data_IF_624433220902
#
_entry.id   IF_624433220902
#
_cell.length_a   1.000
_cell.length_b   1.000
_cell.length_c   1.000
_cell.angle_alpha   90.00
_cell.angle_beta   90.00
_cell.angle_gamma   90.00
#
_symmetry.space_group_name_H-M   'P 1'
#
loop_
_entity.id
_entity.type
_entity.pdbx_description
1 polymer ?
#
# COMPACT_ATOMS: atom_id res chain seq x y z
N UNK A 1 70.79 23.41 -39.49
CA UNK A 1 69.89 23.69 -40.87
C UNK A 1 69.18 22.37 -40.65
N UNK A 2 68.34 22.70 -39.51
CA UNK A 2 66.76 22.80 -40.37
C UNK A 2 66.07 21.67 -40.84
N UNK A 3 65.20 21.12 -40.01
CA UNK A 3 63.36 20.59 -40.67
C UNK A 3 63.89 19.33 -40.40
N UNK A 4 62.74 18.71 -40.26
CA UNK A 4 61.63 18.46 -39.17
C UNK A 4 60.97 17.45 -40.21
N UNK A 5 60.24 16.13 -39.45
CA UNK A 5 59.07 15.46 -39.82
C UNK A 5 59.02 14.30 -39.20
N UNK A 6 57.81 14.71 -38.20
CA UNK A 6 56.23 14.56 -38.27
C UNK A 6 55.50 13.67 -38.90
N UNK A 7 55.28 12.77 -37.82
CA UNK A 7 53.94 11.71 -38.38
C UNK A 7 53.10 11.68 -36.95
N UNK A 8 51.32 11.51 -37.58
CA UNK A 8 50.48 12.20 -36.48
C UNK A 8 50.07 10.96 -35.79
N UNK A 9 49.80 11.59 -34.56
CA UNK A 9 48.95 10.92 -33.48
C UNK A 9 47.15 11.00 -34.18
N UNK A 10 46.45 9.91 -35.04
CA UNK A 10 45.34 9.90 -35.36
C UNK A 10 44.08 9.68 -34.04
N UNK A 11 43.48 11.00 -33.51
CA UNK A 11 42.76 10.74 -32.67
C UNK A 11 41.55 10.24 -32.81
N UNK A 12 41.06 9.32 -32.41
CA UNK A 12 39.54 8.51 -32.84
C UNK A 12 38.59 9.68 -32.08
N UNK A 13 38.16 10.54 -32.64
CA UNK A 13 36.77 11.25 -31.58
C UNK A 13 35.40 10.41 -31.80
N UNK A 14 35.52 9.91 -30.47
CA UNK A 14 34.30 9.10 -30.04
C UNK A 14 33.22 10.09 -30.25
N UNK A 15 32.15 10.77 -30.94
CA UNK A 15 30.93 11.28 -30.79
C UNK A 15 29.99 10.54 -30.12
N UNK A 16 30.11 10.36 -28.29
CA UNK A 16 29.07 10.23 -27.79
C UNK A 16 27.67 11.02 -28.58
N UNK A 17 26.99 10.63 -29.22
CA UNK A 17 25.58 11.08 -29.43
C UNK A 17 24.74 10.87 -28.49
N UNK A 18 24.46 11.67 -27.53
CA UNK A 18 23.12 11.26 -26.65
C UNK A 18 21.86 11.52 -27.56
N UNK A 19 21.29 10.15 -27.25
CA UNK A 19 19.53 10.26 -27.87
C UNK A 19 18.90 10.52 -26.64
N UNK A 20 19.13 12.26 -26.81
CA UNK A 20 17.42 12.82 -26.30
C UNK A 20 16.33 12.30 -27.04
N UNK A 21 15.65 11.21 -26.55
CA UNK A 21 14.57 11.00 -26.85
C UNK A 21 13.48 11.71 -26.63
N UNK A 22 13.28 12.92 -27.53
CA UNK A 22 12.03 13.67 -27.69
C UNK A 22 10.79 13.12 -28.16
N UNK A 23 10.23 12.23 -26.82
CA UNK A 23 8.95 11.63 -27.07
C UNK A 23 7.83 12.70 -27.39
N UNK A 24 7.76 13.31 -29.01
CA UNK A 24 6.92 13.95 -29.24
C UNK A 24 5.28 13.97 -28.94
N UNK A 25 5.06 14.63 -28.03
CA UNK A 25 3.38 14.50 -27.12
C UNK A 25 2.38 14.64 -28.36
N UNK A 26 2.66 15.27 -29.35
CA UNK A 26 1.52 15.93 -29.58
C UNK A 26 1.20 14.55 -31.18
N UNK A 27 1.60 13.71 -30.70
CA UNK A 27 1.58 12.23 -31.42
C UNK A 27 0.94 11.14 -30.46
N UNK A 28 -0.26 11.43 -31.00
CA UNK A 28 -1.50 10.06 -30.36
C UNK A 28 -0.80 8.72 -30.01
N UNK A 29 -0.18 8.30 -28.97
CA UNK A 29 0.14 6.42 -29.20
C UNK A 29 -0.82 5.59 -28.74
N UNK A 30 -1.93 5.76 -28.29
CA UNK A 30 -2.62 5.49 -27.53
C UNK A 30 -4.11 6.06 -27.95
N UNK A 31 -5.24 4.95 -27.63
CA UNK A 31 -6.81 5.25 -27.50
C UNK A 31 -7.21 4.92 -26.25
N UNK A 32 -6.82 3.56 -26.04
CA UNK A 32 -7.17 2.43 -24.75
C UNK A 32 -5.77 2.11 -24.31
N UNK A 33 -6.01 1.70 -22.87
CA UNK A 33 -4.88 0.90 -22.15
C UNK A 33 -4.05 -0.72 -23.40
N UNK A 34 -5.07 -1.03 -23.98
CA UNK A 34 -5.39 -2.22 -24.46
C UNK A 34 -3.95 -2.18 -25.59
N UNK A 35 -4.20 -0.62 -26.29
CA UNK A 35 -2.82 -0.50 -27.39
C UNK A 35 -1.50 -0.13 -26.95
N UNK A 36 -1.59 0.34 -25.31
CA UNK A 36 -0.60 0.51 -24.91
C UNK A 36 0.43 -1.55 -24.32
N UNK A 37 -0.15 -2.08 -24.02
CA UNK A 37 -0.38 -3.56 -24.11
C UNK A 37 -0.19 -4.44 -25.10
N UNK A 38 -0.17 -3.87 -26.42
CA UNK A 38 -0.25 -4.66 -27.80
C UNK A 38 1.48 -4.23 -28.52
N UNK A 39 1.69 -3.41 -27.33
CA UNK A 39 3.37 -2.98 -28.19
C UNK A 39 3.89 -3.79 -27.88
N UNK A 40 4.50 -4.33 -28.61
CA UNK A 40 5.45 -6.01 -28.61
C UNK A 40 6.35 -5.30 -27.55
N UNK A 41 6.93 -3.91 -27.11
CA UNK A 41 7.81 -4.10 -26.50
C UNK A 41 7.31 -4.41 -24.61
N UNK A 42 8.65 -4.88 -24.18
CA UNK A 42 8.14 -5.08 -22.92
C UNK A 42 8.02 -4.36 -21.90
N UNK A 43 8.77 -3.03 -22.20
CA UNK A 43 8.63 -1.68 -21.28
C UNK A 43 6.94 -1.25 -21.29
N UNK A 44 5.96 -2.23 -21.98
CA UNK A 44 4.99 -1.32 -22.40
C UNK A 44 4.13 -2.56 -21.58
N UNK A 45 4.58 -3.46 -20.61
CA UNK A 45 3.79 -4.75 -19.75
C UNK A 45 3.04 -3.56 -18.46
N UNK A 46 1.79 -3.77 -18.99
CA UNK A 46 1.07 -3.03 -17.31
C UNK A 46 0.66 -1.66 -17.65
N UNK A 47 1.20 -0.82 -18.87
CA UNK A 47 1.48 0.37 -18.99
C UNK A 47 -0.44 0.78 -19.63
N UNK A 48 -0.52 2.10 -19.26
CA UNK A 48 -2.05 2.56 -19.57
C UNK A 48 -2.11 3.40 -20.68
N UNK A 49 -2.91 3.82 -21.33
CA UNK A 49 -3.08 5.04 -22.17
C UNK A 49 -3.64 5.83 -21.43
N UNK A 50 -2.86 7.12 -21.00
CA UNK A 50 -2.95 8.58 -20.24
C UNK A 50 -2.57 9.49 -21.45
N UNK A 51 -3.70 10.88 -21.96
CA UNK A 51 -3.83 11.72 -23.00
C UNK A 51 -2.99 11.27 -24.08
N UNK A 52 -3.57 10.10 -24.11
CA UNK A 52 -3.48 9.77 -25.27
C UNK A 52 -1.98 9.08 -25.58
N UNK A 53 -1.34 8.72 -24.51
CA UNK A 53 0.25 8.50 -24.15
C UNK A 53 0.54 7.40 -23.70
N UNK A 54 1.11 6.30 -24.02
CA UNK A 54 1.24 5.31 -23.48
C UNK A 54 2.60 5.30 -22.26
N UNK A 55 2.07 5.17 -21.40
CA UNK A 55 2.55 5.74 -19.79
C UNK A 55 3.07 4.26 -19.28
N UNK A 56 4.36 3.83 -18.68
CA UNK A 56 4.71 2.88 -17.53
C UNK A 56 3.42 3.27 -16.60
N UNK A 57 3.33 2.23 -15.82
CA UNK A 57 2.36 1.91 -14.75
C UNK A 57 2.62 3.19 -13.32
N UNK A 58 4.59 2.93 -13.34
CA UNK A 58 5.39 3.71 -12.73
C UNK A 58 6.06 4.80 -13.06
N UNK A 59 5.37 5.62 -13.96
CA UNK A 59 5.40 6.62 -14.76
C UNK A 59 6.37 7.72 -14.09
N UNK A 60 5.31 7.96 -13.02
CA UNK A 60 5.68 8.66 -12.42
C UNK A 60 6.42 8.51 -11.16
N UNK A 61 7.74 7.71 -11.48
CA UNK A 61 9.29 7.93 -11.10
C UNK A 61 10.35 8.48 -11.58
N UNK A 62 9.28 8.84 -13.30
CA UNK A 62 10.38 9.92 -14.20
C UNK A 62 10.50 11.36 -13.29
N UNK A 63 9.45 11.61 -12.68
CA UNK A 63 9.37 13.24 -11.82
C UNK A 63 10.12 12.74 -10.36
N UNK A 64 10.63 14.07 -10.25
CA UNK A 64 10.80 14.34 -8.83
C UNK A 64 9.46 14.94 -8.26
N UNK A 65 8.85 13.94 -7.39
CA UNK A 65 7.54 13.84 -6.58
C UNK A 65 8.06 14.14 -5.12
N UNK A 66 7.99 15.33 -4.98
CA UNK A 66 8.05 16.23 -3.83
C UNK A 66 7.20 15.58 -2.91
N UNK A 67 7.46 14.75 -2.41
CA UNK A 67 6.43 14.13 -0.51
C UNK A 67 6.14 15.21 -0.03
N UNK A 68 5.20 16.07 0.36
CA UNK A 68 4.33 17.07 0.84
C UNK A 68 4.99 16.98 2.13
N UNK A 69 5.07 17.97 3.12
CA UNK A 69 5.46 18.08 4.34
C UNK A 69 3.68 17.67 4.84
N UNK A 70 3.46 17.39 5.73
CA UNK A 70 2.27 17.40 6.83
C UNK A 70 1.70 18.80 7.18
N UNK A 71 1.07 19.61 7.23
CA UNK A 71 0.49 20.92 7.19
C UNK A 71 -0.71 20.45 8.18
N UNK A 72 -0.40 20.67 9.61
CA UNK A 72 -1.75 20.86 10.63
C UNK A 72 -2.34 21.98 10.78
N UNK A 73 -1.83 23.17 10.27
CA UNK A 73 -2.97 24.39 9.76
C UNK A 73 -4.05 24.04 8.91
N UNK A 74 -3.63 23.28 7.42
CA UNK A 74 -4.80 23.69 6.97
C UNK A 74 -5.76 21.93 7.14
N UNK A 75 -7.07 21.28 7.04
CA UNK A 75 -7.59 20.33 7.05
C UNK A 75 -8.03 20.09 5.55
N UNK A 76 -7.91 18.66 5.34
CA UNK A 76 -8.61 17.94 4.11
C UNK A 76 -9.51 17.26 4.79
N UNK A 77 -10.41 17.21 3.97
CA UNK A 77 -11.88 16.05 3.81
C UNK A 77 -11.45 15.13 3.51
N UNK A 78 -11.41 13.69 4.12
CA UNK A 78 -10.99 12.54 3.47
C UNK A 78 -12.12 11.39 4.19
N UNK A 79 -12.29 10.04 3.07
CA UNK A 79 -13.53 9.39 3.07
C UNK A 79 -12.67 8.12 3.29
N UNK A 80 -12.87 6.95 4.25
CA UNK A 80 -12.54 6.11 4.41
C UNK A 80 -13.78 4.78 4.49
N UNK A 81 -13.08 3.88 4.02
CA UNK A 81 -14.25 2.91 3.71
C UNK A 81 -13.98 1.53 4.83
N UNK A 82 -14.93 1.42 5.28
CA UNK A 82 -14.42 -0.02 6.07
C UNK A 82 -15.80 -1.57 5.76
N UNK A 83 -15.18 -2.43 5.41
CA UNK A 83 -15.96 -3.91 5.47
C UNK A 83 -15.62 -4.85 6.04
N UNK A 84 -16.61 -6.36 6.04
CA UNK A 84 -16.17 -7.17 6.64
C UNK A 84 -15.74 -8.09 5.64
N UNK A 85 -14.78 -8.48 6.08
CA UNK A 85 -13.70 -9.45 5.65
C UNK A 85 -13.88 -11.15 5.13
N UNK A 86 -14.98 -11.52 6.11
CA UNK A 86 -16.22 -12.87 5.27
C UNK A 86 -17.21 -12.40 4.86
N UNK A 87 -17.77 -11.19 5.24
CA UNK A 87 -19.45 -11.19 4.29
C UNK A 87 -18.73 -10.49 2.69
N UNK A 88 -17.61 -9.69 3.14
CA UNK A 88 -17.37 -8.14 1.80
C UNK A 88 -18.65 -7.19 1.99
N UNK A 89 -18.97 -6.80 3.04
CA UNK A 89 -20.57 -6.04 3.05
C UNK A 89 -19.69 -4.79 3.96
N UNK A 90 -20.16 -3.93 3.48
CA UNK A 90 -19.87 -2.63 4.44
C UNK A 90 -20.51 -3.23 5.80
N UNK A 91 -19.38 -2.05 7.00
CA UNK A 91 -20.11 -1.99 8.48
C UNK A 91 -20.48 -0.50 8.88
N UNK A 92 -21.92 -0.38 9.22
CA UNK A 92 -22.62 0.50 9.21
C UNK A 92 -22.17 0.62 11.04
N UNK A 93 -22.14 1.68 11.29
CA UNK A 93 -21.92 2.26 13.29
C UNK A 93 -20.52 1.91 13.44
N UNK A 94 -19.71 1.44 12.98
CA UNK A 94 -18.19 1.36 13.52
C UNK A 94 -17.57 2.51 14.20
N UNK A 95 -17.30 2.80 15.41
CA UNK A 95 -16.61 3.69 15.80
C UNK A 95 -15.28 3.45 15.59
N UNK A 96 -14.44 4.64 14.84
CA UNK A 96 -13.53 4.98 14.47
C UNK A 96 -12.87 6.85 14.96
N UNK A 97 -11.41 6.12 15.39
CA UNK A 97 -10.47 7.02 15.63
C UNK A 97 -9.40 7.71 15.02
N UNK A 98 -9.21 8.59 14.33
CA UNK A 98 -8.23 8.91 13.81
C UNK A 98 -6.80 9.81 14.55
N UNK A 99 -5.65 8.70 14.63
CA UNK A 99 -4.70 9.09 15.30
C UNK A 99 -3.41 9.74 14.57
N UNK A 100 -2.38 10.31 15.15
CA UNK A 100 -1.13 10.95 14.74
C UNK A 100 -0.25 9.46 14.35
N UNK A 101 0.43 9.34 13.34
CA UNK A 101 1.67 8.46 12.76
C UNK A 101 2.37 7.94 14.36
N UNK A 102 2.22 8.27 15.28
CA UNK A 102 3.19 8.12 16.67
C UNK A 102 2.59 7.57 17.60
N UNK A 103 1.07 7.38 17.47
CA UNK A 103 0.29 7.00 17.98
C UNK A 103 -0.70 6.14 17.39
N UNK A 104 -0.63 4.68 17.05
CA UNK A 104 -1.43 4.02 16.57
C UNK A 104 -2.52 3.30 16.59
N UNK A 105 -2.90 3.33 17.81
CA UNK A 105 -4.17 2.92 18.53
C UNK A 105 -4.73 4.18 19.39
N UNK A 106 -4.39 5.31 19.10
CA UNK A 106 -4.63 6.54 20.13
C UNK A 106 -4.75 6.54 21.13
N UNK A 107 -3.62 5.91 22.30
CA UNK A 107 -3.39 5.26 23.51
C UNK A 107 -2.98 6.70 24.54
N UNK A 108 -2.05 7.20 23.67
CA UNK A 108 -1.14 7.95 24.38
C UNK A 108 -1.38 9.29 24.02
N UNK A 109 -2.22 9.74 22.83
CA UNK A 109 -2.89 11.40 22.65
C UNK A 109 -3.94 11.32 22.34
N UNK A 110 -4.39 12.71 22.54
CA UNK A 110 -6.01 13.06 21.99
C UNK A 110 -6.14 12.56 20.22
N UNK A 111 -7.09 11.77 19.77
CA UNK A 111 -7.00 11.21 18.74
C UNK A 111 -7.25 13.20 17.68
N UNK A 112 -6.99 12.70 16.48
CA UNK A 112 -6.76 14.09 15.76
C UNK A 112 -8.40 13.92 15.43
N UNK A 113 -8.97 13.42 15.23
CA UNK A 113 -10.51 13.15 15.17
C UNK A 113 -11.51 12.28 15.53
N UNK A 114 -12.50 12.21 15.66
CA UNK A 114 -13.51 11.04 16.29
C UNK A 114 -14.13 11.33 17.88
N UNK A 115 -14.93 10.47 18.14
CA UNK A 115 -15.14 9.30 18.04
C UNK A 115 -16.16 9.42 16.31
N UNK A 116 -15.63 9.18 15.07
CA UNK A 116 -16.59 9.01 14.10
C UNK A 116 -17.17 7.67 13.94
N UNK A 117 -18.67 7.64 12.77
CA UNK A 117 -19.10 6.65 13.07
C UNK A 117 -19.24 5.75 11.29
N UNK A 118 -19.39 4.83 11.10
CA UNK A 118 -19.92 4.28 9.71
C UNK A 118 -20.53 4.82 9.47
N UNK A 119 -20.86 5.39 7.75
CA UNK A 119 -22.52 4.91 7.25
C UNK A 119 -22.74 3.85 6.99
N UNK A 120 -23.95 3.74 6.16
CA UNK A 120 -24.77 2.36 6.12
C UNK A 120 -23.57 2.03 4.57
N UNK A 121 -22.87 2.69 4.13
CA UNK A 121 -22.27 2.25 2.78
C UNK A 121 -20.85 1.73 3.30
N UNK A 122 -20.57 1.75 4.62
CA UNK A 122 -19.33 2.00 5.68
C UNK A 122 -18.32 2.56 5.49
N UNK A 123 -18.90 3.98 5.32
CA UNK A 123 -17.53 5.29 5.13
C UNK A 123 -17.69 5.81 6.20
N UNK A 124 -16.60 6.20 6.91
CA UNK A 124 -16.18 7.56 8.08
C UNK A 124 -15.52 8.56 7.06
N UNK A 125 -16.26 9.78 7.12
CA UNK A 125 -15.66 11.21 6.78
C UNK A 125 -15.23 11.61 7.26
N UNK A 126 -13.71 11.86 7.55
CA UNK A 126 -13.07 12.90 8.58
C UNK A 126 -12.04 14.40 7.76
N UNK A 127 -12.04 15.08 8.94
CA UNK A 127 -11.53 16.10 8.71
C UNK A 127 -10.08 15.72 8.63
N UNK A 128 -8.70 15.66 8.14
CA UNK A 128 -7.47 15.46 8.71
C UNK A 128 -6.42 16.91 7.95
N UNK A 129 -5.26 16.46 8.78
CA UNK A 129 -4.17 17.61 8.68
C UNK A 129 -3.71 17.19 6.87
N UNK A 130 -3.78 18.37 6.18
CA UNK A 130 -2.87 18.26 4.59
C UNK A 130 -1.76 17.61 4.90
N UNK A 131 -1.71 16.79 3.53
CA UNK A 131 -0.64 15.71 3.62
C UNK A 131 -0.85 14.51 4.80
N UNK A 132 -1.72 14.01 5.26
CA UNK A 132 -1.86 13.26 7.08
C UNK A 132 -1.50 11.92 6.65
N UNK A 133 -0.39 11.81 7.46
CA UNK A 133 -0.02 10.78 7.56
C UNK A 133 -0.50 10.23 9.59
N UNK A 134 -1.01 9.09 9.21
CA UNK A 134 -1.74 8.74 10.77
C UNK A 134 -2.36 7.21 10.71
N UNK A 135 -3.39 7.41 11.62
CA UNK A 135 -3.74 5.61 11.36
C UNK A 135 -5.42 6.12 12.03
N UNK A 136 -6.46 4.98 11.04
CA UNK A 136 -7.82 5.05 11.17
C UNK A 136 -8.02 3.84 12.10
N UNK A 137 -7.79 3.86 13.53
CA UNK A 137 -7.75 2.82 14.29
C UNK A 137 -9.39 2.67 14.85
N UNK A 138 -10.38 1.32 14.59
CA UNK A 138 -11.51 0.85 14.54
C UNK A 138 -11.34 0.65 16.52
N UNK A 139 -12.04 1.78 17.26
CA UNK A 139 -12.26 1.26 18.63
C UNK A 139 -12.99 0.21 19.15
N UNK A 140 -14.56 0.41 18.65
CA UNK A 140 -15.38 -0.28 18.94
C UNK A 140 -16.08 -0.82 17.70
N UNK A 141 -17.06 -2.37 17.31
CA UNK A 141 -17.66 -2.54 16.30
C UNK A 141 -19.48 -2.10 16.74
N UNK A 142 -20.23 -1.96 15.99
CA UNK A 142 -21.57 -1.62 15.59
C UNK A 142 -22.04 -2.42 16.32
N UNK A 143 -23.22 -2.33 17.64
CA UNK A 143 -24.22 -3.00 18.20
C UNK A 143 -24.57 -3.54 17.66
N UNK A 144 -24.94 -3.89 15.74
CA UNK A 144 -25.74 -4.79 15.87
C UNK A 144 -24.67 -5.68 15.35
N UNK A 145 -23.65 -5.41 15.70
CA UNK A 145 -22.39 -6.98 15.07
C UNK A 145 -22.79 -7.96 16.55
N UNK A 146 -23.20 -9.24 16.13
CA UNK A 146 -23.40 -10.14 17.02
C UNK A 146 -22.35 -10.95 17.21
N UNK A 147 -21.23 -10.85 18.50
CA UNK A 147 -20.31 -11.90 18.26
C UNK A 147 -20.58 -13.31 17.88
N UNK A 148 -21.89 -14.16 18.22
CA UNK A 148 -22.56 -15.15 18.17
C UNK A 148 -22.76 -15.35 16.71
N UNK A 149 -23.10 -14.90 15.67
CA UNK A 149 -23.03 -14.62 14.11
C UNK A 149 -21.89 -14.59 13.67
N UNK A 150 -21.14 -13.58 14.31
CA UNK A 150 -19.31 -13.13 13.35
C UNK A 150 -18.43 -13.94 14.22
N UNK A 151 -18.48 -15.65 14.73
CA UNK A 151 -18.12 -16.84 15.44
C UNK A 151 -16.75 -15.84 16.58
N UNK A 152 -16.81 -14.43 17.53
CA UNK A 152 -16.11 -14.54 18.52
C UNK A 152 -16.02 -13.12 18.24
N UNK A 153 -14.97 -12.69 19.03
CA UNK A 153 -14.15 -11.58 19.48
C UNK A 153 -13.72 -10.37 18.16
N UNK A 154 -14.39 -8.75 18.22
CA UNK A 154 -13.99 -8.03 16.85
C UNK A 154 -11.96 -8.42 17.36
N UNK A 155 -11.49 -8.18 16.01
CA UNK A 155 -10.09 -7.96 16.48
C UNK A 155 -10.16 -6.14 16.05
N UNK A 156 -9.45 -5.75 16.68
CA UNK A 156 -9.00 -4.15 16.84
C UNK A 156 -8.58 -3.85 15.20
N UNK A 157 -8.69 -3.27 14.61
CA UNK A 157 -8.11 -2.90 13.19
C UNK A 157 -7.39 -1.59 12.85
N UNK A 158 -6.34 -1.31 12.55
CA UNK A 158 -5.58 -0.31 12.12
C UNK A 158 -5.30 -0.25 10.76
N UNK A 159 -5.47 1.29 10.04
CA UNK A 159 -5.39 1.47 8.79
C UNK A 159 -4.74 2.53 8.76
N UNK A 160 -3.21 2.11 7.99
CA UNK A 160 -2.17 3.09 8.10
C UNK A 160 -2.93 4.28 6.63
N UNK A 161 -2.88 5.47 7.08
CA UNK A 161 -3.15 6.26 5.94
C UNK A 161 -1.48 6.88 5.74
N UNK A 162 -1.27 6.35 3.99
CA UNK A 162 -0.07 7.28 4.10
C UNK A 162 -0.05 7.69 2.61
N UNK A 163 -1.48 7.63 2.17
CA UNK A 163 -1.74 9.08 0.84
C UNK A 163 -1.84 10.08 1.18
N UNK A 164 -0.64 10.96 0.24
CA UNK A 164 -1.13 12.53 0.25
C UNK A 164 -2.05 13.09 0.22
N UNK A 165 -3.50 12.90 0.68
CA UNK A 165 -4.55 13.70 0.60
C UNK A 165 -3.80 15.23 0.88
N UNK A 166 -4.13 16.33 -0.72
CA UNK A 166 -3.88 17.37 -0.90
C UNK A 166 -5.21 17.76 -1.60
N UNK A 167 -4.94 19.00 -1.17
CA UNK A 167 -6.88 19.83 -1.92
C UNK A 167 -6.67 20.05 -3.78
N UNK A 168 -6.31 19.60 -4.18
CA UNK A 168 -6.49 19.04 -5.79
C UNK A 168 -7.11 17.91 -6.27
N UNK A 169 -7.21 17.20 -5.01
CA UNK A 169 -7.86 15.93 -4.89
C UNK A 169 -9.58 16.20 -4.86
N UNK A 170 -10.62 15.89 -5.37
CA UNK A 170 -11.72 16.11 -5.35
C UNK A 170 -12.29 15.17 -4.28
N UNK A 171 -13.63 16.17 -3.74
CA UNK A 171 -14.35 15.70 -2.66
C UNK A 171 -14.37 14.67 -2.77
N UNK A 172 -15.02 13.58 -3.87
CA UNK A 172 -15.56 12.79 -4.17
C UNK A 172 -14.17 11.40 -4.17
N UNK A 173 -13.24 11.46 -4.36
CA UNK A 173 -11.79 10.48 -3.76
C UNK A 173 -12.58 9.45 -2.51
N UNK A 174 -13.24 8.92 -3.00
CA UNK A 174 -13.55 7.61 -1.91
C UNK A 174 -11.85 6.73 -1.94
N UNK A 175 -11.89 6.43 -0.76
CA UNK A 175 -10.46 5.70 -0.95
C UNK A 175 -11.26 4.24 -1.57
N UNK A 176 -10.94 4.04 -2.91
CA UNK A 176 -10.92 2.97 -3.39
C UNK A 176 -11.33 1.40 -2.59
N UNK A 177 -12.23 0.46 -2.88
CA UNK A 177 -12.60 -0.61 -1.76
C UNK A 177 -11.25 -1.24 -2.01
N UNK A 178 -10.46 -1.34 -2.25
CA UNK A 178 -8.98 -2.09 -1.86
C UNK A 178 -8.18 -1.45 -0.77
N UNK A 179 -8.12 -0.43 -1.04
CA UNK A 179 -7.70 0.40 0.46
C UNK A 179 -8.47 0.53 1.13
N UNK A 180 -9.80 -0.09 1.79
CA UNK A 180 -10.31 0.48 2.38
C UNK A 180 -10.40 -0.63 3.52
N UNK A 181 -10.58 -0.36 4.62
CA UNK A 181 -9.96 -1.04 6.18
C UNK A 181 -10.75 -2.02 6.29
N UNK A 182 -9.94 -3.58 6.33
CA UNK A 182 -10.71 -4.93 6.67
C UNK A 182 -11.36 -4.87 8.43
N UNK A 183 -12.45 -5.32 8.86
CA UNK A 183 -12.88 -5.77 9.83
C UNK A 183 -12.76 -7.33 9.92
N UNK A 184 -12.94 -7.95 10.98
CA UNK A 184 -12.40 -8.82 11.22
C UNK A 184 -12.84 -9.54 12.88
N UNK A 185 -13.62 -10.51 12.73
CA UNK A 185 -13.52 -11.26 14.00
C UNK A 185 -11.89 -12.95 14.27
N UNK A 186 -12.15 -12.85 15.50
CA UNK A 186 -11.02 -13.68 15.78
C UNK A 186 -11.76 -15.06 14.81
N UNK A 187 -12.94 -15.12 14.56
CA UNK A 187 -13.91 -16.50 13.93
C UNK A 187 -13.60 -16.78 12.70
N UNK A 188 -13.74 -15.45 12.29
CA UNK A 188 -13.36 -15.30 10.38
C UNK A 188 -11.80 -15.02 10.38
N UNK A 189 -10.95 -14.84 11.00
CA UNK A 189 -9.73 -14.91 10.85
C UNK A 189 -8.93 -16.65 10.99
N UNK A 190 -9.56 -16.77 12.18
CA UNK A 190 -9.34 -18.41 11.95
C UNK A 190 -10.14 -19.75 11.34
N UNK A 191 -11.10 -19.17 10.62
CA UNK A 191 -11.69 -19.74 9.23
C UNK A 191 -10.45 -19.56 8.29
N UNK A 192 -10.18 -18.56 7.83
CA UNK A 192 -9.29 -18.23 6.83
C UNK A 192 -8.16 -18.69 6.95
N UNK A 193 -7.23 -18.97 8.36
CA UNK A 193 -6.54 -19.30 8.42
C UNK A 193 -6.25 -20.81 8.52
N UNK A 194 -7.36 -21.33 8.79
CA UNK A 194 -7.71 -22.81 8.79
C UNK A 194 -7.69 -23.46 7.46
N UNK A 195 -7.66 -22.39 6.53
CA UNK A 195 -8.38 -22.74 5.18
C UNK A 195 -6.33 -22.81 4.04
N UNK A 196 -5.93 -22.24 4.99
CA UNK A 196 -4.02 -22.58 4.87
C UNK A 196 -3.44 -23.09 5.66
N UNK A 197 -4.30 -23.58 6.49
CA UNK A 197 -3.41 -25.02 7.64
C UNK A 197 -2.67 -23.93 8.74
N UNK A 198 -3.01 -22.88 8.95
CA UNK A 198 -2.14 -22.29 10.05
C UNK A 198 -3.66 -21.51 11.20
N UNK A 199 -2.57 -21.55 12.49
CA UNK A 199 -3.28 -21.06 13.31
C UNK A 199 -3.70 -19.57 13.65
N UNK A 200 -4.96 -19.26 14.19
CA UNK A 200 -4.61 -17.78 14.73
C UNK A 200 -3.33 -17.78 16.02
N UNK A 201 -2.48 -16.72 16.26
CA UNK A 201 -1.51 -16.44 17.15
C UNK A 201 -1.40 -15.32 17.33
N UNK A 202 -2.35 -14.76 19.05
CA UNK A 202 -2.79 -13.58 18.94
C UNK A 202 -1.23 -12.56 20.08
N UNK A 203 -0.25 -12.84 19.55
CA UNK A 203 1.35 -12.47 19.57
C UNK A 203 1.71 -11.31 18.59
N UNK A 204 1.28 -12.38 17.48
CA UNK A 204 1.40 -11.69 16.23
C UNK A 204 0.50 -11.10 15.81
N UNK A 205 1.01 -10.32 14.89
CA UNK A 205 -0.23 -9.15 13.57
C UNK A 205 -0.59 -9.98 12.40
N UNK A 206 -1.52 -9.60 11.93
CA UNK A 206 -1.47 -10.00 10.29
C UNK A 206 -2.22 -8.95 9.27
N UNK A 207 -1.40 -8.62 8.50
CA UNK A 207 -1.19 -7.18 7.64
C UNK A 207 -1.92 -8.42 6.19
N UNK A 208 -2.73 -7.12 6.12
CA UNK A 208 -3.48 -6.83 4.45
C UNK A 208 -3.09 -5.76 3.97
N UNK A 209 -2.50 -6.13 2.77
CA UNK A 209 -2.03 -5.07 1.73
C UNK A 209 -2.51 -4.96 0.45
N UNK A 210 -2.44 -3.69 0.17
CA UNK A 210 -2.91 -4.36 -1.60
C UNK A 210 -1.33 -2.50 -2.01
N UNK A 211 -0.77 -3.35 -3.29
CA UNK A 211 -0.13 -2.44 -3.80
C UNK A 211 -0.44 -1.85 -5.15
N UNK A 212 -0.32 -0.53 -5.26
CA UNK A 212 -1.06 0.38 -6.24
C UNK A 212 0.00 0.85 -7.07
N UNK A 213 -0.15 1.01 -8.48
CA UNK A 213 0.53 2.37 -9.16
C UNK A 213 0.15 3.32 -9.11
N UNK A 214 0.87 4.82 -9.50
CA UNK A 214 0.33 6.05 -9.40
C UNK A 214 -0.48 6.22 -9.59
N UNK A 215 -1.52 6.09 -10.28
CA UNK A 215 -2.84 6.07 -10.40
C UNK A 215 -4.08 5.55 -9.79
N UNK A 216 -3.58 5.15 -8.33
CA UNK A 216 -4.12 4.35 -7.40
C UNK A 216 -5.01 3.23 -8.18
N UNK A 217 -4.06 2.39 -9.19
CA UNK A 217 -5.05 1.20 -9.43
C UNK A 217 -4.08 0.28 -9.03
N UNK A 218 -4.93 -0.96 -8.71
CA UNK A 218 -4.15 -2.09 -8.26
C UNK A 218 -2.74 -2.59 -9.10
N UNK A 219 -2.05 -3.02 -8.55
CA UNK A 219 -1.16 -3.63 -9.05
C UNK A 219 -0.42 -5.09 -9.49
N UNK A 220 -1.18 -5.57 -10.82
CA UNK A 220 -0.54 -6.88 -10.60
C UNK A 220 0.80 -7.67 -10.95
N UNK A 221 1.21 -8.47 -10.40
CA UNK A 221 2.75 -9.00 -10.39
C UNK A 221 3.55 -8.14 -9.80
N UNK A 222 3.51 -7.41 -8.73
CA UNK A 222 4.26 -7.15 -7.40
C UNK A 222 4.39 -8.13 -6.44
N UNK A 223 5.90 -8.06 -6.30
CA UNK A 223 6.34 -8.90 -5.15
C UNK A 223 6.69 -8.16 -4.05
N UNK A 224 5.87 -8.95 -2.76
CA UNK A 224 6.16 -7.87 -1.64
C UNK A 224 7.00 -8.88 -0.53
N UNK A 225 7.97 -8.49 0.22
CA UNK A 225 8.92 -8.71 1.42
C UNK A 225 8.46 -8.36 2.66
N UNK A 226 8.42 -8.68 3.58
CA UNK A 226 8.13 -8.11 4.53
C UNK A 226 9.19 -8.77 6.09
N UNK A 227 9.56 -7.27 6.43
CA UNK A 227 10.65 -7.95 7.43
C UNK A 227 10.79 -6.92 8.66
N UNK A 228 10.79 -7.02 10.22
CA UNK A 228 11.31 -6.48 11.06
C UNK A 228 12.41 -5.38 11.18
N UNK A 229 11.85 -4.37 11.26
CA UNK A 229 13.44 -3.18 11.00
C UNK A 229 13.96 -3.38 12.17
N UNK A 230 13.52 -3.66 13.81
CA UNK A 230 14.63 -3.50 15.33
C UNK A 230 14.32 -4.73 15.51
N UNK A 231 13.79 -6.23 14.90
CA UNK A 231 14.58 -7.22 16.00
C UNK A 231 15.82 -7.49 16.18
N UNK A 232 16.01 -6.68 17.32
CA UNK A 232 16.61 -7.52 18.84
C UNK A 232 15.35 -8.63 19.10
N UNK A 233 15.37 -9.77 19.01
CA UNK A 233 14.22 -11.08 19.62
C UNK A 233 14.20 -10.55 20.93
N UNK A 234 13.02 -9.78 21.38
CA UNK A 234 12.97 -9.72 22.86
C UNK A 234 12.76 -11.06 23.98
N UNK A 235 13.42 -11.69 24.89
CA UNK A 235 13.05 -12.48 25.21
C UNK A 235 11.75 -13.29 25.78
N UNK A 236 10.89 -12.25 25.79
CA UNK A 236 9.53 -12.94 25.92
C UNK A 236 8.27 -12.87 24.75
N UNK A 237 9.34 -12.90 23.40
CA UNK A 237 8.80 -13.26 22.41
C UNK A 237 8.80 -14.84 21.84
N UNK A 238 8.96 -15.92 22.97
CA UNK A 238 9.02 -16.76 22.93
C UNK A 238 7.92 -17.83 22.50
N UNK A 239 6.83 -17.67 22.03
CA UNK A 239 5.80 -18.79 21.19
C UNK A 239 6.97 -19.53 20.11
N UNK A 240 6.54 -19.97 19.58
CA UNK A 240 7.48 -21.10 19.00
C UNK A 240 7.61 -19.89 17.54
N UNK A 241 8.69 -20.15 17.17
CA UNK A 241 9.50 -18.86 16.52
C UNK A 241 8.85 -19.58 14.97
N UNK A 242 7.53 -18.71 14.65
CA UNK A 242 6.81 -18.82 13.44
C UNK A 242 7.52 -18.09 12.30
N UNK A 243 7.92 -18.56 10.90
CA UNK A 243 8.62 -17.30 9.91
C UNK A 243 7.54 -16.58 9.73
N UNK A 244 7.49 -15.47 9.28
CA UNK A 244 6.41 -14.51 8.77
C UNK A 244 5.79 -15.27 7.32
N UNK A 245 4.70 -15.44 6.86
CA UNK A 245 4.01 -16.16 6.28
C UNK A 245 3.65 -15.45 5.18
N UNK A 246 3.82 -14.82 3.84
CA UNK A 246 3.22 -14.03 2.45
C UNK A 246 2.23 -14.95 2.63
N UNK A 247 1.08 -14.12 1.80
CA UNK A 247 -0.16 -14.81 1.13
C UNK A 247 -0.38 -13.27 0.06
N UNK A 248 -0.77 -13.98 -1.13
CA UNK A 248 -1.43 -12.94 -1.80
C UNK A 248 -2.95 -13.46 -1.88
N UNK A 249 -3.65 -12.39 -2.69
CA UNK A 249 -5.26 -12.57 -3.04
C UNK A 249 -5.00 -13.43 -4.38
N UNK A 250 -5.86 -14.30 -4.53
CA UNK A 250 -6.18 -15.16 -5.51
C UNK A 250 -7.99 -15.20 -5.54
N UNK A 251 -7.81 -14.33 -6.71
CA UNK A 251 -9.65 -14.44 -6.38
C UNK A 251 -10.27 -14.19 -5.42
N UNK A 252 -9.88 -13.11 -4.55
CA UNK A 252 -10.31 -12.63 -3.18
C UNK A 252 -10.30 -13.70 -2.05
N UNK A 253 -9.62 -15.00 -2.38
CA UNK A 253 -9.02 -16.10 -1.32
C UNK A 253 -7.52 -15.78 -1.17
N UNK A 254 -6.98 -15.30 0.06
CA UNK A 254 -5.93 -15.92 0.43
C UNK A 254 -5.06 -17.00 0.08
N UNK A 255 -4.00 -16.88 -0.78
CA UNK A 255 -3.34 -18.08 -1.02
C UNK A 255 -1.99 -18.44 -0.89
N UNK A 256 -1.56 -19.32 -0.43
CA UNK A 256 -0.32 -19.78 0.47
C UNK A 256 0.64 -19.92 -1.10
N UNK A 257 2.02 -19.56 -1.04
CA UNK A 257 2.74 -20.13 -2.49
C UNK A 257 2.78 -19.22 -3.46
N UNK A 258 2.35 -18.17 -3.59
CA UNK A 258 1.80 -17.43 -4.52
C UNK A 258 3.32 -16.52 -4.45
N UNK A 259 3.60 -15.95 -5.83
CA UNK A 259 5.44 -14.64 -5.65
C UNK A 259 4.62 -13.97 -5.85
N UNK A 260 3.40 -13.59 -6.26
CA UNK A 260 3.16 -12.37 -6.74
C UNK A 260 1.78 -11.26 -6.80
N UNK A 261 1.18 -10.45 -6.31
CA UNK A 261 -0.05 -10.26 -6.70
C UNK A 261 -0.89 -10.44 -7.79
N UNK A 262 -2.15 -10.65 -7.63
CA UNK A 262 -2.84 -11.15 -8.72
C UNK A 262 -3.36 -9.89 -9.26
N UNK A 263 -4.86 -9.60 -10.00
CA UNK A 263 -5.32 -8.40 -10.08
C UNK A 263 -6.05 -7.58 -9.54
N UNK A 264 -5.91 -7.86 -8.45
CA UNK A 264 -6.62 -6.68 -7.28
C UNK A 264 -5.54 -6.60 -6.46
N UNK A 265 -4.14 -6.62 -6.87
CA UNK A 265 -3.07 -5.96 -5.90
C UNK A 265 -2.95 -6.52 -4.49
N UNK A 266 -3.56 -6.82 -4.49
CA UNK A 266 -3.64 -7.49 -2.72
C UNK A 266 -2.80 -8.55 -2.67
N UNK A 267 -1.60 -7.75 -0.75
CA UNK A 267 -0.93 -8.77 -0.30
C UNK A 267 -1.29 -9.25 1.29
N UNK A 268 -0.76 -10.26 1.63
CA UNK A 268 -0.43 -9.70 3.01
C UNK A 268 0.50 -10.77 4.11
N UNK A 269 0.66 -10.54 5.63
CA UNK A 269 1.57 -10.90 5.82
C UNK A 269 0.83 -11.80 7.51
N UNK A 270 0.81 -13.04 7.29
CA UNK A 270 0.67 -14.05 8.74
C UNK A 270 1.42 -13.89 9.71
N UNK A 271 1.79 -14.07 11.18
CA UNK A 271 2.72 -13.94 11.91
C UNK A 271 3.72 -12.85 11.80
N UNK A 272 2.62 -11.89 11.65
CA UNK A 272 4.40 -10.28 11.49
C UNK A 272 4.32 -10.07 12.97
N UNK A 273 5.52 -9.72 13.09
CA UNK A 273 5.94 -9.07 14.69
C UNK A 273 5.33 -8.01 15.01
N UNK A 274 5.45 -7.74 16.38
CA UNK A 274 4.70 -6.37 16.68
C UNK A 274 5.98 -5.77 16.77
N UNK A 275 5.57 -3.94 16.61
CA UNK A 275 6.74 -3.59 16.59
C UNK A 275 7.14 -2.65 15.05
N UNK A 276 8.48 -2.66 14.32
CA UNK A 276 8.03 -1.88 13.08
C UNK A 276 8.35 -2.91 12.11
N UNK A 277 7.81 -2.52 11.15
CA UNK A 277 8.12 -3.98 10.34
C UNK A 277 7.71 -2.64 8.79
N UNK A 278 9.31 -3.06 8.15
CA UNK A 278 9.12 -3.03 7.01
C UNK A 278 8.16 -3.37 5.49
N UNK A 279 8.11 -2.59 4.84
CA UNK A 279 7.43 -3.42 3.49
C UNK A 279 7.93 -3.21 2.28
N UNK A 280 9.00 -4.13 1.74
CA UNK A 280 9.20 -4.23 0.49
C UNK A 280 8.44 -4.69 -0.55
N UNK A 281 8.60 -3.93 -1.90
CA UNK A 281 8.06 -4.45 -3.00
C UNK A 281 8.73 -4.01 -3.90
N UNK A 282 8.66 -5.19 -5.03
CA UNK A 282 9.11 -5.19 -6.36
C UNK A 282 8.87 -5.75 -7.59
N UNK A 283 8.43 -5.09 -8.53
CA UNK A 283 8.32 -4.55 -9.42
C UNK A 283 8.76 -4.30 -11.04
N UNK A 284 9.09 -5.45 -11.61
CA UNK A 284 9.79 -5.61 -12.88
C UNK A 284 11.44 -5.55 -12.40
N UNK A 285 11.92 -3.95 -12.52
CA UNK A 285 13.00 -3.35 -12.42
C UNK A 285 13.50 -2.70 -10.89
N UNK A 286 11.94 -2.71 -10.62
CA UNK A 286 11.82 -1.74 -9.97
C UNK A 286 12.03 -2.14 -8.10
N UNK A 287 12.51 -1.27 -7.20
CA UNK A 287 12.49 -1.74 -6.25
C UNK A 287 12.19 -0.73 -4.71
N UNK A 288 11.22 -0.68 -4.45
CA UNK A 288 11.02 0.21 -3.49
C UNK A 288 10.48 -0.25 -1.91
N UNK A 289 10.93 0.52 -0.70
CA UNK A 289 10.87 0.35 0.61
C UNK A 289 9.52 1.24 0.72
N UNK A 290 7.91 1.00 1.03
CA UNK A 290 7.27 2.11 0.89
C UNK A 290 7.37 2.34 2.81
N UNK A 291 6.61 1.51 3.71
CA UNK A 291 6.14 1.43 4.90
C UNK A 291 6.92 0.83 5.58
N UNK A 292 7.29 1.66 6.77
CA UNK A 292 7.63 1.37 8.64
C UNK A 292 6.54 1.41 8.76
N UNK A 293 5.53 0.51 8.89
CA UNK A 293 4.37 0.18 9.92
C UNK A 293 5.03 -0.34 11.25
N UNK A 294 3.76 0.30 12.26
CA UNK A 294 3.86 -0.27 13.58
C UNK A 294 3.06 -0.84 13.85
N UNK A 295 3.14 -2.25 14.11
CA UNK A 295 2.64 -3.66 14.09
C UNK A 295 2.40 -3.70 15.15
N UNK A 296 0.85 -3.61 15.75
CA UNK A 296 0.06 -4.37 17.39
C UNK A 296 0.30 -5.71 17.41
N UNK A 297 0.61 -5.94 18.07
CA UNK A 297 -0.24 -7.99 18.59
C UNK A 297 -1.63 -7.98 18.57
N UNK A 298 -2.06 -9.06 18.10
CA UNK A 298 -3.57 -9.00 18.37
C UNK A 298 -4.41 -8.21 17.16
N UNK A 299 -3.62 -7.75 16.78
CA UNK A 299 -4.67 -6.42 15.78
C UNK A 299 -4.26 -7.09 14.28
N UNK A 300 -5.12 -6.34 13.39
CA UNK A 300 -5.44 -6.55 12.08
C UNK A 300 -4.84 -5.51 11.70
N UNK A 301 -3.98 -5.05 10.48
CA UNK A 301 -3.59 -3.83 10.21
C UNK A 301 -3.62 -4.22 8.37
N UNK A 302 -4.03 -3.04 8.27
CA UNK A 302 -4.26 -2.07 6.77
C UNK A 302 -3.43 -1.42 6.06
N UNK A 303 -2.78 -1.95 5.10
CA UNK A 303 -2.30 -0.47 4.37
C UNK A 303 -2.00 -0.45 2.88
N UNK A 304 -1.92 0.58 2.13
CA UNK A 304 -1.88 0.69 0.85
C UNK A 304 0.18 0.99 0.78
N UNK A 305 0.40 0.39 -0.01
CA UNK A 305 1.50 0.39 -0.57
C UNK A 305 1.66 0.83 -1.75
N UNK A 306 1.86 2.30 -2.07
CA UNK A 306 2.06 3.28 -3.73
C UNK A 306 3.51 2.70 -4.01
N UNK A 307 4.19 3.74 -4.97
CA UNK A 307 5.48 3.31 -5.60
C UNK A 307 5.80 4.91 -4.84
N UNK A 308 7.11 5.15 -4.51
CA UNK A 308 7.61 6.20 -4.30
C UNK A 308 8.91 6.13 -4.95
N UNK A 309 9.33 6.45 -5.83
CA UNK A 309 10.67 7.01 -5.84
C UNK A 309 11.58 7.55 -5.25
N UNK A 310 12.40 6.83 -4.90
CA UNK A 310 13.28 7.25 -3.73
C UNK A 310 13.36 6.97 -1.75
N UNK A 311 12.64 5.89 -2.12
CA UNK A 311 12.47 5.98 -0.68
C UNK A 311 13.26 5.24 -0.11
N UNK A 312 14.40 4.60 -0.43
CA UNK A 312 15.72 3.79 0.12
C UNK A 312 16.74 4.58 0.88
#
# INVERSE_FOLDING_TARGET
>A
MKLGAGAALGGVTLLVVACNAIIARDVVQCRTDKDCQTRADPNFEGSACVDDVCMDPLWCASGQVTIPQQDGSRYVRTRVRFFDIAALEPVEGAEVLVCPDTDVDCSTSEPIDGPLTTDAQGYVTADVPYAFRGTFYVDKMPASWDPAVHKGEFIKTILHSRRFNTEDEPADLSIEAYQAARLATRGDLSTLLGDVNLPFVDDKAIVFGAVYDCNDRPLPGAKVEGEPVDATPTATDAGPDRPITPFYDVNGTPTLGEKATGSSGIFGFFFAPRGQFAVKVRYGQFEWADARVVLVAGKLTTLGVRYSPGAL
#
